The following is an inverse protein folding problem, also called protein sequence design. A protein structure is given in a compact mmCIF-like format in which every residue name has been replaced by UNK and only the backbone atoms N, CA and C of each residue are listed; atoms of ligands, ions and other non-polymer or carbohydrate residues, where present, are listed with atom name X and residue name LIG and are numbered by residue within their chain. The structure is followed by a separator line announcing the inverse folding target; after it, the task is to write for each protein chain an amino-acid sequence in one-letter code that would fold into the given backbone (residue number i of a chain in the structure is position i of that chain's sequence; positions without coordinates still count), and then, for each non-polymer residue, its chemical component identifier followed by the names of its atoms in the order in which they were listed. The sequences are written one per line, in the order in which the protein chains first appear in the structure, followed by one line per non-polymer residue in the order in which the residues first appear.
data_IF_992769581580
#
_entry.id   IF_992769581580
#
_cell.length_a   1.000
_cell.length_b   1.000
_cell.length_c   1.000
_cell.angle_alpha   90.00
_cell.angle_beta   90.00
_cell.angle_gamma   90.00
#
_symmetry.space_group_name_H-M   'P 1'
#
loop_
_entity.id
_entity.type
_entity.pdbx_description
1 polymer ?
#
# COMPACT_ATOMS: atom_id res chain seq x y z
N UNK A 1 23.88 27.44 40.85
CA UNK A 1 23.01 27.09 40.07
C UNK A 1 23.64 26.52 39.24
N UNK A 2 22.81 25.20 38.98
CA UNK A 2 23.68 24.20 37.29
C UNK A 2 22.32 24.88 36.34
N UNK A 3 23.35 25.04 35.22
CA UNK A 3 22.22 25.19 34.05
C UNK A 3 21.54 24.30 34.08
N UNK A 4 20.73 24.31 33.59
CA UNK A 4 19.26 23.18 33.04
C UNK A 4 19.82 23.23 31.35
N UNK A 5 20.71 21.41 31.65
CA UNK A 5 20.55 20.78 30.30
C UNK A 5 19.49 20.73 29.25
N UNK A 6 19.01 22.26 28.48
CA UNK A 6 17.98 22.03 27.26
C UNK A 6 18.55 20.68 26.43
N UNK A 7 17.04 19.72 26.75
CA UNK A 7 17.17 18.84 26.17
C UNK A 7 17.35 18.80 24.47
N UNK A 8 18.74 19.29 23.97
CA UNK A 8 18.97 19.27 22.66
C UNK A 8 18.52 17.70 21.92
N UNK A 9 17.72 17.52 21.59
CA UNK A 9 17.46 16.28 20.67
C UNK A 9 18.53 16.37 19.79
N UNK A 10 19.57 15.03 19.20
CA UNK A 10 20.28 14.98 18.52
C UNK A 10 19.79 15.32 17.27
N UNK A 11 20.79 16.02 16.48
CA UNK A 11 20.17 15.77 15.03
C UNK A 11 20.06 14.59 14.67
N UNK A 12 20.74 13.78 14.77
CA UNK A 12 20.44 12.14 14.21
C UNK A 12 18.88 11.59 15.04
N UNK A 13 18.78 12.07 15.87
CA UNK A 13 17.08 11.65 16.21
C UNK A 13 16.11 12.73 15.26
N UNK A 14 16.55 13.64 14.70
CA UNK A 14 15.34 14.62 13.70
C UNK A 14 15.40 13.95 12.65
N UNK A 15 16.89 13.51 12.10
CA UNK A 15 16.97 12.88 10.92
C UNK A 15 16.14 11.81 10.73
N UNK A 16 16.64 10.75 11.70
CA UNK A 16 15.94 9.67 11.90
C UNK A 16 14.36 9.62 11.53
N UNK A 17 13.44 10.50 12.63
CA UNK A 17 12.13 10.90 12.62
C UNK A 17 11.76 11.32 11.75
N UNK A 18 12.43 12.40 10.50
CA UNK A 18 11.60 12.86 9.64
C UNK A 18 12.17 11.66 8.27
N UNK A 19 13.33 11.07 7.91
CA UNK A 19 13.22 10.13 7.00
C UNK A 19 11.77 8.94 7.30
N UNK A 20 12.26 8.60 8.88
CA UNK A 20 10.93 7.45 9.14
C UNK A 20 9.53 8.26 8.45
N UNK A 21 8.93 9.10 9.13
CA UNK A 21 7.59 9.64 8.93
C UNK A 21 7.35 9.72 6.93
N UNK A 22 8.41 10.58 6.43
CA UNK A 22 8.72 10.72 5.31
C UNK A 22 8.29 9.19 4.52
N UNK A 23 8.91 8.42 4.67
CA UNK A 23 8.65 7.11 4.17
C UNK A 23 7.44 6.24 4.96
N UNK A 24 6.97 6.44 6.17
CA UNK A 24 5.97 5.99 6.53
C UNK A 24 4.75 6.38 5.40
N UNK A 25 4.56 7.58 5.25
CA UNK A 25 3.83 8.80 4.56
C UNK A 25 3.87 8.09 3.36
N UNK A 26 4.98 7.85 2.25
CA UNK A 26 4.88 7.31 0.94
C UNK A 26 4.61 6.04 1.09
N UNK A 27 4.41 5.17 2.17
CA UNK A 27 4.06 3.79 1.72
C UNK A 27 2.71 3.31 2.21
N UNK A 28 1.94 4.50 2.63
CA UNK A 28 0.68 4.54 3.27
C UNK A 28 -0.43 5.05 1.84
N UNK A 29 0.23 5.90 1.33
CA UNK A 29 -0.35 6.67 0.01
C UNK A 29 0.00 5.39 -1.01
N UNK A 30 0.88 4.70 -1.12
CA UNK A 30 0.95 4.17 -2.14
C UNK A 30 0.67 2.67 -1.77
N UNK A 31 0.87 2.19 -0.81
CA UNK A 31 -0.69 0.65 -0.57
C UNK A 31 -1.73 1.19 -1.00
N UNK A 32 -2.10 2.44 -0.20
CA UNK A 32 -3.98 2.94 -0.42
C UNK A 32 -4.37 3.13 -2.10
N UNK A 33 -2.97 3.40 -2.91
CA UNK A 33 -3.41 4.07 -4.63
C UNK A 33 -3.70 2.54 -4.84
N UNK A 34 -2.21 1.79 -4.50
CA UNK A 34 -2.36 0.31 -5.04
C UNK A 34 -3.36 -0.36 -4.76
N UNK A 35 -3.80 -0.42 -3.41
CA UNK A 35 -5.19 -1.71 -2.74
C UNK A 35 -6.49 -0.68 -3.64
N UNK A 36 -6.34 0.40 -3.91
CA UNK A 36 -7.46 1.04 -4.70
C UNK A 36 -8.25 0.23 -6.03
N UNK A 37 -6.44 0.78 -7.13
CA UNK A 37 -6.41 0.16 -8.30
C UNK A 37 -6.34 -1.20 -8.53
N UNK A 38 -5.65 -2.77 -7.59
CA UNK A 38 -6.17 -3.90 -7.54
C UNK A 38 -7.82 -3.62 -6.97
N UNK A 39 -8.23 -3.05 -6.39
CA UNK A 39 -9.98 -3.73 -5.75
C UNK A 39 -10.97 -3.40 -7.18
N UNK A 40 -10.84 -2.13 -7.80
CA UNK A 40 -10.91 -2.04 -9.10
C UNK A 40 -10.95 -2.77 -10.26
N UNK A 41 -9.98 -3.51 -10.61
CA UNK A 41 -9.50 -4.42 -11.88
C UNK A 41 -10.26 -5.60 -11.07
N UNK A 42 -9.96 -5.94 -9.99
CA UNK A 42 -10.76 -7.00 -9.67
C UNK A 42 -11.73 -7.62 -9.58
N UNK A 43 -12.94 -6.63 -9.16
CA UNK A 43 -14.16 -6.36 -9.38
C UNK A 43 -14.57 -6.60 -10.76
N UNK A 44 -13.68 -5.83 -11.75
CA UNK A 44 -14.22 -5.34 -13.37
C UNK A 44 -13.85 -6.92 -13.99
N UNK A 45 -12.63 -7.53 -13.97
CA UNK A 45 -12.85 -8.91 -14.44
C UNK A 45 -13.37 -10.08 -14.10
N UNK A 46 -13.57 -9.80 -12.84
CA UNK A 46 -15.22 -11.05 -12.38
C UNK A 46 -16.20 -10.53 -12.93
N UNK A 47 -16.51 -9.44 -13.34
CA UNK A 47 -18.01 -9.24 -14.20
C UNK A 47 -17.74 -9.53 -15.54
N UNK A 48 -16.50 -9.10 -16.11
CA UNK A 48 -16.25 -9.14 -17.88
C UNK A 48 -16.42 -11.07 -17.90
N UNK A 49 -15.42 -11.89 -16.81
CA UNK A 49 -15.30 -12.99 -16.99
C UNK A 49 -16.59 -14.12 -16.75
N UNK A 50 -17.96 -13.21 -16.00
CA UNK A 50 -18.99 -13.99 -15.79
C UNK A 50 -19.53 -13.74 -16.44
N UNK A 51 -19.36 -12.48 -17.21
CA UNK A 51 -20.27 -12.46 -18.26
C UNK A 51 -20.06 -12.84 -19.78
N UNK A 52 -18.77 -13.14 -19.79
CA UNK A 52 -17.95 -13.80 -21.05
C UNK A 52 -18.51 -15.04 -20.54
N UNK A 53 -18.29 -15.54 -19.79
CA UNK A 53 -18.75 -17.19 -19.56
C UNK A 53 -20.17 -17.87 -20.24
N UNK A 54 -21.25 -16.58 -18.97
CA UNK A 54 -22.72 -16.87 -19.67
C UNK A 54 -22.99 -16.54 -21.50
N UNK A 55 -22.57 -15.56 -22.08
CA UNK A 55 -22.24 -15.48 -23.10
C UNK A 55 -21.99 -16.94 -24.14
N UNK A 56 -20.93 -17.34 -23.84
CA UNK A 56 -20.29 -18.65 -24.17
C UNK A 56 -20.86 -19.55 -23.89
N UNK A 57 -21.64 -20.26 -23.03
CA UNK A 57 -22.77 -21.38 -22.68
C UNK A 57 -24.23 -20.87 -23.15
N UNK A 58 -24.47 -19.57 -23.34
CA UNK A 58 -25.62 -19.13 -23.91
C UNK A 58 -25.66 -19.11 -25.34
N UNK A 59 -24.31 -18.96 -26.04
CA UNK A 59 -24.08 -19.64 -27.68
C UNK A 59 -23.73 -21.26 -27.69
N UNK A 60 -23.44 -21.99 -26.90
CA UNK A 60 -23.17 -23.36 -26.67
C UNK A 60 -24.11 -23.85 -26.89
N UNK A 61 -25.03 -23.32 -25.77
CA UNK A 61 -26.80 -24.43 -26.03
C UNK A 61 -27.79 -23.91 -27.12
N UNK A 62 -27.38 -22.85 -27.56
CA UNK A 62 -27.53 -22.27 -28.94
C UNK A 62 -29.36 -22.38 -29.53
N UNK A 63 -29.92 -23.43 -29.98
CA UNK A 63 -31.22 -23.39 -30.51
C UNK A 63 -31.94 -24.64 -29.69
N UNK A 64 -31.24 -25.46 -29.00
CA UNK A 64 -31.59 -26.44 -28.38
C UNK A 64 -32.58 -26.19 -27.19
N UNK A 65 -33.39 -27.03 -26.88
CA UNK A 65 -34.93 -26.95 -26.31
C UNK A 65 -34.55 -27.53 -24.83
N UNK A 66 -35.25 -26.84 -24.04
CA UNK A 66 -34.95 -27.01 -22.87
C UNK A 66 -34.73 -28.02 -21.90
N UNK A 67 -35.27 -29.30 -22.31
CA UNK A 67 -34.53 -31.05 -22.09
C UNK A 67 -33.08 -31.12 -22.15
N UNK A 68 -32.48 -30.38 -23.81
CA UNK A 68 -31.17 -30.59 -23.95
C UNK A 68 -30.30 -29.33 -23.40
N UNK A 69 -31.00 -28.55 -23.04
CA UNK A 69 -30.22 -27.47 -22.34
C UNK A 69 -29.54 -27.99 -20.99
N UNK A 70 -30.48 -28.47 -20.32
CA UNK A 70 -30.32 -29.05 -18.75
C UNK A 70 -29.32 -30.59 -19.00
N UNK A 71 -29.34 -31.01 -20.16
CA UNK A 71 -28.84 -32.64 -20.40
C UNK A 71 -27.55 -32.05 -20.08
N UNK A 72 -27.17 -30.76 -21.28
CA UNK A 72 -25.92 -30.08 -21.66
C UNK A 72 -25.24 -29.37 -20.60
N UNK A 73 -25.74 -28.81 -19.99
CA UNK A 73 -25.57 -27.67 -18.31
C UNK A 73 -24.97 -28.86 -17.50
N UNK A 74 -25.63 -30.65 -17.37
CA UNK A 74 -25.04 -31.41 -16.39
C UNK A 74 -24.20 -32.06 -16.59
N UNK A 75 -23.66 -32.16 -18.05
CA UNK A 75 -22.78 -32.85 -18.33
C UNK A 75 -21.19 -32.45 -18.92
N UNK A 76 -21.12 -30.77 -19.42
CA UNK A 76 -20.14 -30.35 -20.24
C UNK A 76 -19.59 -29.26 -19.67
N UNK A 77 -20.34 -28.24 -18.43
CA UNK A 77 -19.74 -27.50 -17.61
C UNK A 77 -18.75 -27.73 -16.39
N UNK A 78 -17.90 -27.03 -16.63
CA UNK A 78 -17.31 -26.56 -15.07
C UNK A 78 -17.54 -26.14 -13.79
N UNK A 79 -17.10 -26.91 -12.43
CA UNK A 79 -17.64 -26.22 -11.04
C UNK A 79 -16.96 -24.96 -10.88
N UNK A 80 -16.19 -24.00 -11.85
CA UNK A 80 -16.11 -22.80 -11.89
C UNK A 80 -17.28 -22.23 -11.90
N UNK A 81 -18.72 -21.98 -11.96
CA UNK A 81 -19.41 -21.17 -11.90
C UNK A 81 -20.64 -22.09 -11.60
N UNK A 82 -22.11 -21.49 -10.80
CA UNK A 82 -23.07 -22.36 -10.70
C UNK A 82 -23.71 -22.02 -12.12
N UNK A 83 -24.52 -22.57 -12.32
CA UNK A 83 -25.51 -22.65 -13.29
C UNK A 83 -26.86 -22.66 -12.86
N UNK A 84 -27.79 -21.86 -13.42
CA UNK A 84 -29.38 -22.16 -13.37
C UNK A 84 -29.83 -22.11 -14.74
N UNK A 85 -30.72 -23.14 -15.50
CA UNK A 85 -31.80 -22.87 -16.32
C UNK A 85 -33.34 -22.58 -15.82
N UNK A 86 -33.75 -21.37 -16.44
CA UNK A 86 -35.34 -20.70 -16.07
C UNK A 86 -35.86 -20.78 -17.20
N UNK A 87 -36.90 -20.97 -17.08
CA UNK A 87 -37.87 -21.30 -18.04
C UNK A 87 -38.60 -19.93 -18.33
N UNK A 88 -39.34 -20.06 -19.41
CA UNK A 88 -40.10 -18.41 -20.04
C UNK A 88 -41.30 -17.82 -18.88
N UNK A 89 -41.41 -19.04 -17.82
CA UNK A 89 -43.03 -18.88 -16.53
C UNK A 89 -41.63 -18.30 -15.49
N UNK A 90 -40.34 -18.11 -15.31
CA UNK A 90 -39.53 -17.97 -14.32
C UNK A 90 -39.36 -19.30 -13.73
N UNK A 91 -39.82 -20.29 -13.38
CA UNK A 91 -39.62 -21.24 -12.96
C UNK A 91 -38.12 -22.14 -13.50
N UNK A 92 -37.92 -22.55 -12.44
CA UNK A 92 -36.19 -23.15 -12.34
C UNK A 92 -36.26 -24.49 -13.16
N UNK A 93 -35.67 -25.01 -14.07
CA UNK A 93 -35.22 -26.07 -14.39
C UNK A 93 -34.42 -27.27 -14.26
N UNK A 94 -33.01 -26.37 -14.11
CA UNK A 94 -32.11 -26.83 -13.69
C UNK A 94 -30.76 -25.88 -12.99
N UNK A 95 -30.20 -26.36 -11.68
CA UNK A 95 -29.52 -26.25 -11.10
C UNK A 95 -28.29 -26.78 -10.59
N UNK A 96 -27.29 -26.51 -10.73
CA UNK A 96 -25.98 -27.37 -10.78
C UNK A 96 -25.50 -27.38 -8.95
N UNK A 97 -26.08 -26.63 -8.33
CA UNK A 97 -25.87 -26.69 -6.73
C UNK A 97 -26.88 -27.11 -6.04
N UNK A 98 -28.43 -26.50 -6.37
CA UNK A 98 -29.35 -26.98 -5.49
C UNK A 98 -30.50 -28.01 -5.99
N UNK A 99 -31.30 -28.68 -5.38
CA UNK A 99 -32.54 -29.38 -6.15
C UNK A 99 -33.28 -28.23 -6.84
N UNK A 100 -33.53 -28.30 -8.48
CA UNK A 100 -34.32 -27.24 -8.78
C UNK A 100 -35.90 -27.01 -8.56
N UNK A 101 -35.93 -28.73 -7.80
CA UNK A 101 -37.57 -28.88 -7.47
C UNK A 101 -38.16 -27.84 -6.62
N UNK A 102 -37.29 -27.91 -6.05
CA UNK A 102 -37.16 -26.71 -4.16
C UNK A 102 -37.29 -25.08 -4.10
N UNK A 103 -36.86 -24.80 -5.36
CA UNK A 103 -36.22 -23.56 -5.57
C UNK A 103 -38.05 -22.65 -5.76
N UNK A 104 -37.83 -21.43 -5.43
CA UNK A 104 -38.57 -20.42 -6.13
C UNK A 104 -38.63 -19.75 -7.30
N UNK A 105 -40.17 -19.49 -7.78
CA UNK A 105 -39.74 -18.41 -8.76
C UNK A 105 -38.83 -17.54 -9.16
N UNK A 106 -38.22 -17.71 -10.08
CA UNK A 106 -36.92 -16.76 -10.59
C UNK A 106 -37.32 -15.12 -11.35
N UNK A 107 -38.79 -15.01 -11.88
CA UNK A 107 -39.04 -14.92 -12.71
C UNK A 107 -38.76 -12.83 -12.51
N UNK A 108 -39.19 -12.64 -10.80
CA UNK A 108 -39.16 -11.09 -10.73
C UNK A 108 -37.61 -11.01 -10.29
N UNK A 109 -36.32 -11.79 -10.45
CA UNK A 109 -35.14 -11.67 -10.01
C UNK A 109 -34.38 -10.19 -11.32
N UNK A 110 -33.76 -9.43 -10.83
CA UNK A 110 -33.50 -8.48 -11.72
C UNK A 110 -32.66 -8.86 -12.72
N UNK A 111 -31.73 -9.37 -12.69
CA UNK A 111 -30.86 -9.70 -13.81
C UNK A 111 -31.27 -11.04 -14.84
N UNK A 112 -32.91 -11.82 -13.92
CA UNK A 112 -33.48 -12.65 -15.27
C UNK A 112 -34.70 -11.64 -16.25
N UNK A 113 -35.24 -10.95 -15.17
CA UNK A 113 -35.68 -9.62 -16.02
C UNK A 113 -35.26 -8.61 -17.28
N UNK A 114 -33.91 -8.31 -16.77
CA UNK A 114 -33.15 -7.75 -17.26
C UNK A 114 -32.95 -8.48 -18.77
N UNK A 115 -32.42 -9.91 -18.67
CA UNK A 115 -32.11 -10.49 -19.55
C UNK A 115 -33.61 -10.95 -20.71
N UNK A 116 -35.15 -11.60 -20.08
CA UNK A 116 -35.92 -10.95 -20.86
C UNK A 116 -36.31 -9.78 -21.42
N UNK A 117 -36.10 -8.97 -21.17
CA UNK A 117 -36.07 -7.32 -21.82
C UNK A 117 -35.30 -7.63 -22.92
N UNK A 118 -33.72 -7.55 -22.73
CA UNK A 118 -33.06 -6.94 -23.07
C UNK A 118 -31.76 -8.16 -23.81
N UNK A 119 -32.48 -9.20 -23.90
CA UNK A 119 -31.45 -10.70 -24.28
C UNK A 119 -30.36 -11.26 -22.87
N UNK A 120 -29.64 -9.83 -22.00
CA UNK A 120 -28.97 -9.98 -20.94
C UNK A 120 -29.06 -9.28 -19.90
N UNK A 121 -28.90 -9.89 -18.88
CA UNK A 121 -28.58 -8.93 -17.12
C UNK A 121 -27.72 -9.48 -16.55
N UNK A 122 -27.13 -8.95 -15.60
CA UNK A 122 -26.32 -8.47 -14.82
C UNK A 122 -26.88 -7.97 -13.60
N UNK A 123 -26.46 -8.68 -12.18
CA UNK A 123 -26.29 -8.07 -10.96
C UNK A 123 -25.28 -8.34 -9.90
N UNK A 124 -25.11 -7.64 -9.32
CA UNK A 124 -24.30 -8.00 -7.76
C UNK A 124 -24.99 -7.66 -6.69
N UNK A 125 -25.13 -8.66 -6.03
CA UNK A 125 -25.68 -8.85 -4.49
C UNK A 125 -24.75 -9.07 -3.26
N UNK A 126 -24.74 -8.31 -2.36
CA UNK A 126 -23.87 -8.26 -1.24
C UNK A 126 -24.75 -8.89 0.02
N UNK A 127 -23.86 -10.00 0.45
CA UNK A 127 -24.85 -10.47 1.32
C UNK A 127 -23.58 -10.22 2.74
N UNK A 128 -24.74 -9.38 3.87
CA UNK A 128 -24.03 -8.96 4.79
C UNK A 128 -24.04 -10.06 6.31
N UNK A 129 -24.75 -11.14 6.02
CA UNK A 129 -24.56 -11.82 6.90
C UNK A 129 -22.64 -13.04 6.77
N UNK A 130 -22.73 -13.46 5.75
CA UNK A 130 -21.61 -14.25 5.01
C UNK A 130 -20.40 -13.51 4.61
N UNK A 131 -20.57 -11.83 4.21
CA UNK A 131 -19.40 -11.35 3.86
C UNK A 131 -19.20 -11.43 2.55
N UNK A 132 -19.56 -11.55 2.11
CA UNK A 132 -19.48 -12.50 0.34
C UNK A 132 -20.55 -11.40 -0.60
N UNK A 133 -19.94 -11.28 -1.67
CA UNK A 133 -20.89 -11.06 -3.04
C UNK A 133 -20.59 -11.93 -3.70
N UNK A 134 -21.90 -12.17 -4.26
CA UNK A 134 -22.34 -12.70 -5.37
C UNK A 134 -22.78 -11.89 -6.64
N UNK A 135 -22.47 -12.46 -7.80
CA UNK A 135 -22.23 -11.87 -9.28
C UNK A 135 -23.78 -12.53 -9.70
N UNK A 136 -24.16 -12.27 -10.68
CA UNK A 136 -25.01 -12.41 -11.64
C UNK A 136 -24.90 -12.14 -12.97
N UNK A 137 -24.77 -13.17 -14.01
CA UNK A 137 -24.73 -12.54 -15.32
C UNK A 137 -26.17 -13.71 -15.69
N UNK A 138 -27.23 -13.17 -16.54
CA UNK A 138 -28.38 -14.03 -17.22
C UNK A 138 -28.09 -13.49 -18.66
N UNK A 139 -28.39 -14.56 -19.54
CA UNK A 139 -28.53 -14.35 -21.30
C UNK A 139 -29.92 -15.17 -21.53
N UNK A 140 -30.59 -14.77 -22.04
CA UNK A 140 -31.81 -15.09 -22.79
C UNK A 140 -31.48 -15.96 -24.08
N UNK A 141 -31.74 -17.12 -24.41
CA UNK A 141 -32.11 -18.13 -24.92
C UNK A 141 -32.88 -18.09 -26.26
N UNK A 142 -32.24 -18.93 -27.23
CA UNK A 142 -33.27 -18.75 -28.26
C UNK A 142 -34.57 -19.19 -28.53
N UNK A 143 -34.71 -20.55 -27.52
CA UNK A 143 -35.85 -20.87 -27.03
C UNK A 143 -37.01 -20.10 -26.12
N UNK A 144 -36.48 -18.97 -25.62
CA UNK A 144 -37.18 -18.60 -24.52
C UNK A 144 -36.64 -18.63 -23.09
N UNK A 145 -35.71 -19.13 -22.88
CA UNK A 145 -35.26 -19.87 -21.52
C UNK A 145 -34.33 -19.03 -21.10
N UNK A 146 -33.82 -18.71 -19.92
CA UNK A 146 -32.56 -17.88 -19.92
C UNK A 146 -31.59 -18.51 -18.87
N UNK A 147 -30.35 -18.72 -19.50
CA UNK A 147 -29.15 -19.00 -18.61
C UNK A 147 -28.36 -18.10 -17.85
N UNK A 148 -28.23 -18.63 -16.24
CA UNK A 148 -28.01 -17.69 -15.55
C UNK A 148 -26.86 -18.43 -14.98
N UNK A 149 -25.66 -17.65 -14.35
CA UNK A 149 -24.63 -17.91 -14.27
C UNK A 149 -24.13 -17.37 -12.78
N UNK A 150 -23.76 -17.61 -11.95
CA UNK A 150 -23.54 -17.18 -10.71
C UNK A 150 -22.24 -17.40 -10.18
N UNK A 151 -21.26 -16.57 -9.36
CA UNK A 151 -20.28 -16.53 -8.31
C UNK A 151 -20.29 -15.70 -7.29
N UNK A 152 -19.32 -16.71 -6.24
CA UNK A 152 -20.01 -16.04 -5.02
C UNK A 152 -18.46 -15.95 -4.47
N UNK A 153 -18.24 -14.57 -4.40
CA UNK A 153 -16.87 -14.13 -4.31
C UNK A 153 -16.75 -13.54 -2.54
N UNK A 154 -15.59 -13.68 -1.74
CA UNK A 154 -15.38 -12.78 -0.93
C UNK A 154 -15.91 -11.38 -1.01
N UNK A 155 -16.45 -10.64 -0.37
CA UNK A 155 -16.12 -9.40 0.49
C UNK A 155 -14.90 -8.81 0.18
N UNK A 156 -15.15 -7.65 0.02
CA UNK A 156 -13.86 -6.49 0.48
C UNK A 156 -13.46 -6.73 1.18
N UNK A 157 -14.10 -6.55 2.59
CA UNK A 157 -13.58 -6.68 4.18
C UNK A 157 -13.09 -8.09 3.94
N UNK A 158 -13.32 -9.26 4.04
CA UNK A 158 -13.13 -10.46 3.60
C UNK A 158 -11.63 -10.98 3.04
N UNK A 159 -11.68 -9.54 1.93
CA UNK A 159 -10.43 -10.14 1.45
C UNK A 159 -9.24 -8.99 1.55
N UNK A 160 -9.29 -7.75 2.12
CA UNK A 160 -8.90 -7.14 2.93
C UNK A 160 -8.54 -7.38 4.06
N UNK A 161 -8.98 -8.62 4.90
CA UNK A 161 -9.07 -8.77 6.16
C UNK A 161 -7.84 -9.93 6.33
N UNK A 162 -7.44 -11.09 5.04
CA UNK A 162 -6.96 -11.84 4.77
C UNK A 162 -5.63 -10.78 4.18
N UNK A 163 -5.20 -9.35 3.80
CA UNK A 163 -4.40 -9.39 3.67
C UNK A 163 -3.72 -8.10 4.32
N UNK A 164 -4.62 -7.92 5.39
CA UNK A 164 -3.62 -7.58 7.13
C UNK A 164 -1.91 -8.29 6.97
N UNK A 165 -2.32 -9.41 7.58
CA UNK A 165 -1.07 -10.11 8.08
C UNK A 165 0.16 -9.66 6.83
N UNK A 166 0.17 -10.13 5.70
CA UNK A 166 1.42 -9.38 4.48
C UNK A 166 1.32 -8.23 4.93
N UNK A 167 0.75 -7.19 4.68
CA UNK A 167 0.94 -5.72 4.81
C UNK A 167 1.43 -5.00 5.76
N UNK A 168 1.35 -5.83 7.56
CA UNK A 168 2.01 -6.02 8.79
C UNK A 168 3.14 -6.43 8.54
N UNK A 169 3.14 -7.63 8.10
CA UNK A 169 4.94 -7.88 7.85
C UNK A 169 5.65 -7.15 6.96
N UNK A 170 5.10 -6.59 6.14
CA UNK A 170 5.96 -5.57 5.14
C UNK A 170 6.38 -4.29 5.59
N UNK A 171 5.14 -3.74 6.36
CA UNK A 171 5.45 -2.51 7.17
C UNK A 171 6.52 -2.86 8.25
N UNK A 172 6.60 -3.80 9.02
CA UNK A 172 7.23 -3.92 9.61
C UNK A 172 8.76 -4.33 9.54
N UNK A 173 9.19 -5.18 8.14
CA UNK A 173 10.29 -5.13 7.80
C UNK A 173 11.04 -3.95 7.07
N UNK A 174 10.01 -2.96 6.59
CA UNK A 174 10.22 -1.63 5.55
C UNK A 174 10.72 -0.72 7.22
N UNK A 175 9.89 -0.67 8.29
CA UNK A 175 10.26 -0.21 9.56
C UNK A 175 12.21 -0.27 9.83
N UNK A 176 11.82 -1.93 9.81
CA UNK A 176 13.16 -2.15 10.40
C UNK A 176 14.49 -1.88 9.45
N UNK A 177 14.32 -1.97 8.22
CA UNK A 177 15.33 -1.09 6.99
C UNK A 177 15.85 -0.24 7.29
N UNK A 178 14.56 0.54 7.33
CA UNK A 178 14.73 2.04 7.66
C UNK A 178 15.94 2.10 8.89
N UNK A 179 15.01 2.00 10.18
CA UNK A 179 16.30 1.80 11.03
C UNK A 179 17.41 1.37 11.28
N UNK A 180 17.42 0.46 10.47
CA UNK A 180 19.00 0.10 10.16
C UNK A 180 19.72 0.93 9.06
N UNK A 181 19.46 1.50 8.35
CA UNK A 181 19.74 2.41 7.53
C UNK A 181 19.98 3.55 7.74
N UNK A 182 18.98 4.23 8.75
CA UNK A 182 19.70 5.69 9.70
C UNK A 182 20.60 5.03 10.67
N UNK A 183 20.62 4.36 11.09
CA UNK A 183 21.80 4.09 11.62
C UNK A 183 23.30 4.44 11.33
N UNK A 184 22.74 3.79 10.28
CA UNK A 184 24.56 3.21 9.36
C UNK A 184 24.59 4.59 8.92
N UNK A 185 23.86 5.23 8.68
CA UNK A 185 23.76 7.01 7.81
C UNK A 185 23.90 7.99 8.46
N UNK A 186 23.41 7.97 9.71
CA UNK A 186 23.52 8.97 11.11
C UNK A 186 25.41 8.78 11.62
N UNK A 187 25.57 7.03 11.75
CA UNK A 187 27.37 6.80 12.15
C UNK A 187 28.07 6.99 11.14
N UNK A 188 27.79 7.04 9.91
CA UNK A 188 28.90 7.42 8.60
C UNK A 188 28.83 9.10 8.49
N UNK A 189 27.57 9.84 8.78
CA UNK A 189 27.80 11.17 8.96
C UNK A 189 28.14 12.27 10.17
N UNK A 190 28.38 11.42 11.20
CA UNK A 190 28.50 11.71 12.70
C UNK A 190 29.77 11.66 13.03
N UNK A 191 30.12 10.55 12.68
CA UNK A 191 31.55 10.23 13.39
C UNK A 191 32.68 10.98 12.47
N UNK A 192 32.60 11.24 11.72
CA UNK A 192 34.15 12.02 10.83
C UNK A 192 33.59 13.41 11.61
N UNK A 193 32.39 14.07 11.89
CA UNK A 193 31.91 15.17 12.71
C UNK A 193 32.64 15.13 14.24
N UNK A 194 32.37 14.35 14.63
CA UNK A 194 32.96 14.07 16.22
C UNK A 194 33.96 14.26 16.46
N UNK A 195 34.76 13.14 15.19
CA UNK A 195 36.32 13.07 15.45
C UNK A 195 37.32 14.84 15.34
N UNK A 196 36.40 15.32 14.93
CA UNK A 196 37.10 16.85 14.35
C UNK A 196 38.40 17.39 15.33
N UNK A 197 39.53 17.34 14.76
CA UNK A 197 40.54 17.89 15.48
C UNK A 197 40.29 19.28 15.26
N UNK A 198 39.57 20.19 16.12
CA UNK A 198 40.18 21.56 16.84
C UNK A 198 41.23 22.15 16.99
N UNK A 199 42.07 21.87 17.47
CA UNK A 199 43.54 22.00 17.41
C UNK A 199 44.54 22.39 16.08
N UNK A 200 44.06 21.45 15.38
CA UNK A 200 44.30 21.35 13.60
C UNK A 200 43.80 21.33 12.63
N UNK A 201 42.34 22.41 12.59
CA UNK A 201 41.22 22.53 11.71
C UNK A 201 41.79 22.11 10.19
N UNK A 202 42.63 22.62 9.62
CA UNK A 202 43.23 22.23 8.64
C UNK A 202 43.76 21.32 7.79
N UNK A 203 44.03 20.42 8.76
CA UNK A 203 44.72 18.84 8.83
C UNK A 203 43.19 17.72 8.86
N UNK A 204 42.43 18.34 8.89
CA UNK A 204 40.88 17.42 8.98
C UNK A 204 40.39 16.85 7.75
N UNK A 205 40.38 15.91 6.84
CA UNK A 205 40.23 15.45 5.86
C UNK A 205 38.55 15.21 5.83
N UNK A 206 37.29 15.73 5.43
CA UNK A 206 36.00 15.13 5.91
C UNK A 206 34.81 15.00 4.49
N UNK A 207 34.83 16.24 4.99
CA UNK A 207 33.93 17.06 3.30
C UNK A 207 34.39 18.03 2.79
N UNK A 208 34.18 18.25 1.72
CA UNK A 208 34.60 19.48 1.15
C UNK A 208 33.63 20.73 1.33
N UNK A 209 33.39 20.58 1.47
CA UNK A 209 31.81 21.47 1.98
C UNK A 209 32.14 21.84 3.60
N UNK A 210 32.82 21.55 3.98
CA UNK A 210 33.48 21.92 5.41
C UNK A 210 34.42 22.88 5.49
N UNK A 211 35.56 22.57 4.16
CA UNK A 211 36.79 23.73 3.88
C UNK A 211 36.53 25.11 4.24
N UNK A 212 35.32 25.92 3.89
CA UNK A 212 35.11 27.16 4.26
C UNK A 212 35.13 27.12 5.97
N UNK A 213 34.43 26.61 6.45
CA UNK A 213 34.42 26.83 7.80
C UNK A 213 35.52 26.25 9.01
N UNK A 214 36.58 25.56 8.38
CA UNK A 214 38.13 24.95 9.14
C UNK A 214 38.58 25.85 8.63
N UNK A 215 38.91 26.63 7.56
CA UNK A 215 39.56 27.96 7.29
C UNK A 215 39.36 29.16 8.33
N UNK A 216 38.14 29.46 8.37
CA UNK A 216 37.23 30.38 9.55
C UNK A 216 37.80 29.93 10.66
N UNK A 217 37.54 28.81 11.01
CA UNK A 217 38.01 28.45 12.27
C UNK A 217 39.63 28.68 12.76
N UNK A 218 40.41 27.79 11.99
CA UNK A 218 41.74 28.14 11.82
C UNK A 218 42.14 29.73 11.95
N UNK A 219 41.70 31.05 11.08
CA UNK A 219 42.06 31.61 10.96
C UNK A 219 41.78 33.17 12.14
N UNK A 220 40.72 32.37 12.74
CA UNK A 220 39.87 32.81 14.71
C UNK A 220 40.79 32.11 15.82
N UNK A 221 41.55 30.91 15.57
CA UNK A 221 42.72 30.59 16.57
C UNK A 221 43.82 31.55 16.22
N UNK A 222 44.38 32.15 15.07
CA UNK A 222 45.53 32.46 14.70
C UNK A 222 45.49 33.82 15.10
N UNK A 223 44.15 34.32 14.82
CA UNK A 223 43.97 35.68 15.92
C UNK A 223 43.95 35.88 17.54
N UNK A 224 43.41 34.85 17.67
CA UNK A 224 43.09 34.68 19.10
C UNK A 224 44.41 34.11 19.70
N UNK A 225 45.89 33.38 18.98
CA UNK A 225 47.18 32.86 19.43
C UNK A 225 48.13 34.47 19.42
N UNK A 226 47.59 35.66 18.52
CA UNK A 226 48.22 36.23 18.36
C UNK A 226 47.72 37.61 19.53
N UNK A 227 46.79 38.24 19.73
CA UNK A 227 45.66 38.40 20.95
C UNK A 227 46.34 38.03 22.19
N UNK A 228 46.77 36.76 22.76
CA UNK A 228 46.80 36.72 23.49
C UNK A 228 48.64 36.48 23.83
N UNK A 229 49.37 36.94 22.74
CA UNK A 229 50.99 36.64 22.86
C UNK A 229 50.91 38.33 22.89
N UNK A 230 50.12 39.19 22.33
CA UNK A 230 50.51 40.52 22.85
C UNK A 230 50.32 41.02 24.20
N UNK A 231 48.54 40.28 24.44
CA UNK A 231 48.50 40.35 26.03
C UNK A 231 49.74 39.64 27.09
N UNK A 232 50.39 38.59 26.94
CA UNK A 232 51.30 38.42 27.65
C UNK A 232 52.49 39.21 27.57
N UNK A 233 52.90 40.05 26.46
CA UNK A 233 53.84 41.05 26.13
C UNK A 233 53.47 42.33 27.15
N UNK A 234 52.80 42.86 26.82
CA UNK A 234 52.06 43.87 27.73
C UNK A 234 51.90 43.59 29.46
N UNK A 235 51.57 42.39 29.64
CA UNK A 235 51.91 42.39 30.90
C UNK A 235 53.30 41.99 31.75
N UNK A 236 54.22 41.32 31.07
CA UNK A 236 55.66 41.69 30.69
C UNK A 236 56.42 42.67 30.97
N UNK A 237 55.82 43.74 29.94
CA UNK A 237 56.39 45.27 30.18
C UNK A 237 55.85 45.76 31.20
N UNK A 238 54.55 45.96 31.88
CA UNK A 238 53.67 45.96 32.57
C UNK A 238 54.55 46.02 34.28
N UNK A 239 55.06 44.44 34.25
CA UNK A 239 55.68 44.02 35.03
C UNK A 239 57.02 44.65 35.73
N UNK A 240 57.75 44.79 34.61
CA UNK A 240 59.05 45.36 34.52
C UNK A 240 59.11 46.63 34.96
N UNK A 241 58.02 47.46 34.14
CA UNK A 241 58.28 48.96 34.49
C UNK A 241 57.78 48.97 36.24
N UNK A 242 56.53 48.06 36.46
CA UNK A 242 56.38 48.65 37.55
C UNK A 242 57.63 47.92 38.75
N UNK A 243 58.49 46.73 38.33
CA UNK A 243 59.37 46.57 39.08
C UNK A 243 60.83 47.74 39.22
N UNK A 244 60.70 48.62 38.21
CA UNK A 244 61.85 49.18 37.92
C UNK A 244 61.09 50.93 38.84
N UNK A 245 60.75 50.84 39.19
CA UNK A 245 60.19 52.26 39.82
C UNK A 245 59.80 52.44 41.20
N UNK A 246 60.30 50.67 41.86
CA UNK A 246 59.97 50.56 43.42
C UNK A 246 61.88 50.35 43.71
#
# INVERSE_FOLDING_TARGET
MSPTHNNVKSLSNRIFRSVLTFTLIVLFVFGTVMSAIFYTTYERDAEEDLSSAAQNVATSLGDLDSQACEQALSQQFSDAFRYTLIDTDGAVLYDSVADASTMENHADRPEVREADERGRGEVSRYSSTLGTVTLYSAVKLQNGDVVRLSETRESLVAFFGGMMGPIALTLLVAIMLVFLLSQRLTSRIMQPIDALDFANPLENEIYEEMDPLLERIDDQQRQLREQNKDLARAETMRRDFSSNVS
#
